data_IF_488152405931
#
_entry.id   IF_488152405931
#
_cell.length_a   1.000
_cell.length_b   1.000
_cell.length_c   1.000
_cell.angle_alpha   90.00
_cell.angle_beta   90.00
_cell.angle_gamma   90.00
#
_symmetry.space_group_name_H-M   'P 1'
#
loop_
_entity.id
_entity.type
_entity.pdbx_description
1 polymer ?
#
# COMPACT_ATOMS: atom_id res chain seq x y z
N UNK A 1 -0.74 4.12 29.18
CA UNK A 1 -0.20 4.71 27.45
C UNK A 1 -1.24 4.82 26.61
N UNK A 2 -1.41 5.46 25.97
CA UNK A 2 -3.19 6.40 25.62
C UNK A 2 -3.23 5.92 24.33
N UNK A 3 -4.20 4.92 24.19
CA UNK A 3 -5.39 4.69 22.96
C UNK A 3 -5.67 5.92 22.18
N UNK A 4 -5.63 7.22 22.86
CA UNK A 4 -5.87 8.13 21.76
C UNK A 4 -4.70 8.58 20.70
N UNK A 5 -3.42 8.06 20.81
CA UNK A 5 -2.93 8.05 19.71
C UNK A 5 -2.71 7.20 18.52
N UNK A 6 -3.45 6.28 18.61
CA UNK A 6 -3.21 4.92 17.65
C UNK A 6 -5.00 5.53 16.81
N UNK A 7 -5.55 6.31 17.14
CA UNK A 7 -6.78 6.16 16.28
C UNK A 7 -6.27 7.46 15.32
N UNK A 8 -5.67 8.37 15.35
CA UNK A 8 -5.15 9.45 14.71
C UNK A 8 -4.53 9.02 13.56
N UNK A 9 -3.72 7.85 14.02
CA UNK A 9 -2.63 7.70 12.57
C UNK A 9 -2.84 6.69 11.73
N UNK A 10 -4.12 5.62 11.45
CA UNK A 10 -4.21 5.16 10.56
C UNK A 10 -5.06 5.77 9.40
N UNK A 11 -6.03 6.85 9.03
CA UNK A 11 -6.22 7.28 8.46
C UNK A 11 -5.29 8.26 7.61
N UNK A 12 -4.22 8.99 8.11
CA UNK A 12 -3.44 9.59 7.64
C UNK A 12 -2.57 7.98 7.23
N UNK A 13 -2.32 7.08 7.24
CA UNK A 13 -1.59 6.03 6.81
C UNK A 13 -2.45 5.35 5.51
N UNK A 14 -3.40 5.37 5.42
CA UNK A 14 -3.82 5.11 4.41
C UNK A 14 -4.47 5.95 3.12
N UNK A 15 -4.44 7.37 3.65
CA UNK A 15 -4.39 8.80 2.66
C UNK A 15 -2.88 8.55 1.75
N UNK A 16 -1.82 8.11 2.40
CA UNK A 16 -0.54 8.63 2.34
C UNK A 16 -0.49 7.29 1.40
N UNK A 17 -1.17 5.87 1.93
CA UNK A 17 -0.73 4.62 0.69
C UNK A 17 -2.09 5.04 -0.34
N UNK A 18 -3.18 5.28 -0.67
CA UNK A 18 -3.84 6.01 -1.29
C UNK A 18 -3.00 6.88 -2.25
N UNK A 19 -2.43 8.10 -1.93
CA UNK A 19 -1.16 9.08 -2.56
C UNK A 19 -0.51 8.17 -3.20
N UNK A 20 0.56 7.19 -2.88
CA UNK A 20 1.52 6.18 -3.63
C UNK A 20 1.18 5.52 -4.23
N UNK A 21 -0.34 4.61 -4.30
CA UNK A 21 -0.95 3.75 -5.41
C UNK A 21 -1.00 5.12 -6.67
N UNK A 22 -1.80 6.57 -6.17
CA UNK A 22 -2.41 6.99 -7.29
C UNK A 22 -0.96 7.67 -8.33
N UNK A 23 0.47 7.52 -7.91
CA UNK A 23 1.88 8.17 -8.80
C UNK A 23 2.42 6.87 -8.75
N UNK A 24 1.43 5.61 -9.53
CA UNK A 24 1.98 4.78 -9.68
C UNK A 24 1.75 4.86 -11.09
N UNK A 25 2.80 4.41 -12.12
CA UNK A 25 2.61 4.22 -13.90
C UNK A 25 1.71 2.73 -13.86
N UNK A 26 0.43 2.90 -14.86
CA UNK A 26 -0.45 2.29 -14.70
C UNK A 26 -0.41 0.69 -15.69
N UNK A 27 1.47 0.46 -15.23
CA UNK A 27 1.83 -0.85 -15.91
C UNK A 27 3.17 -1.34 -15.06
N UNK A 28 3.49 -0.95 -13.64
CA UNK A 28 4.53 -1.15 -13.25
C UNK A 28 4.04 -2.10 -12.24
N UNK A 29 4.24 -3.44 -12.91
CA UNK A 29 4.32 -4.47 -11.79
C UNK A 29 5.63 -5.10 -11.21
N UNK A 30 5.66 -5.02 -10.18
CA UNK A 30 6.71 -5.04 -9.01
C UNK A 30 7.44 -3.95 -8.64
N UNK A 31 7.21 -3.15 -8.06
CA UNK A 31 7.42 -2.03 -6.84
C UNK A 31 8.63 -2.47 -6.05
N UNK A 32 9.62 -1.35 -5.87
CA UNK A 32 10.08 -1.87 -4.69
C UNK A 32 8.99 -1.56 -3.11
N UNK A 33 9.37 -2.56 -2.32
CA UNK A 33 8.78 -1.84 -1.04
C UNK A 33 9.33 -0.79 -0.30
N UNK A 34 10.38 -0.24 -0.59
CA UNK A 34 11.03 1.36 -0.03
C UNK A 34 10.18 2.08 -0.84
N UNK A 35 9.33 2.21 -1.37
CA UNK A 35 8.52 3.00 -2.31
C UNK A 35 7.05 2.99 -1.39
N UNK A 36 6.83 2.78 -0.44
CA UNK A 36 6.06 2.48 0.00
C UNK A 36 6.06 3.86 1.35
N UNK A 37 5.31 4.40 1.67
CA UNK A 37 4.98 5.37 2.90
C UNK A 37 5.22 5.20 4.27
N UNK A 38 5.02 3.75 4.35
CA UNK A 38 5.19 3.29 5.81
C UNK A 38 5.60 1.48 5.17
N UNK A 39 5.30 0.80 6.70
CA UNK A 39 5.71 -0.59 6.59
C UNK A 39 4.34 -1.13 5.54
N UNK A 40 4.21 -2.16 5.21
CA UNK A 40 3.47 -3.32 4.57
C UNK A 40 2.37 -3.61 5.90
N UNK A 41 3.29 -4.15 7.31
CA UNK A 41 2.42 -4.49 8.30
C UNK A 41 1.44 -3.24 8.87
N UNK A 42 2.34 -1.98 8.54
CA UNK A 42 1.37 -1.11 9.23
C UNK A 42 0.08 -0.42 8.21
N UNK A 43 0.17 -0.62 7.19
CA UNK A 43 -0.94 -0.13 6.30
C UNK A 43 -1.71 -1.36 6.20
N UNK A 44 -1.42 -2.31 6.39
CA UNK A 44 -2.06 -3.39 6.79
C UNK A 44 -3.17 -3.69 7.52
N UNK A 45 -2.15 -2.95 8.60
CA UNK A 45 -3.28 -2.66 10.05
C UNK A 45 -3.98 -1.77 10.23
N UNK A 46 -4.04 -0.62 9.07
CA UNK A 46 -4.56 0.63 9.26
C UNK A 46 -5.88 0.48 8.59
N UNK A 47 -5.44 -0.17 7.43
CA UNK A 47 -6.68 -0.60 6.52
C UNK A 47 -7.36 -1.83 6.93
N UNK A 48 -7.29 -2.57 8.02
CA UNK A 48 -8.45 -3.61 8.34
C UNK A 48 -8.53 -3.00 9.72
N UNK A 49 -8.37 -1.80 10.83
CA UNK A 49 -8.89 -1.42 11.02
C UNK A 49 -9.78 -0.40 10.60
N UNK A 50 -9.94 0.56 9.34
CA UNK A 50 -10.56 1.33 8.96
C UNK A 50 -11.67 0.06 8.08
N UNK A 51 -11.94 -0.80 7.71
CA UNK A 51 -12.64 -1.60 7.54
C UNK A 51 -13.80 -2.20 8.81
N UNK A 52 -13.55 -2.03 9.72
CA UNK A 52 -14.23 -2.46 10.90
C UNK A 52 -15.12 -1.35 11.16
N UNK A 53 -14.86 -0.04 11.00
CA UNK A 53 -15.20 1.00 11.37
C UNK A 53 -16.11 1.86 10.34
N UNK A 54 -16.08 1.63 9.14
CA UNK A 54 -16.85 1.95 7.76
C UNK A 54 -17.61 1.26 7.63
N UNK A 55 -18.48 2.42 7.12
CA UNK A 55 -19.99 1.90 6.93
C UNK A 55 -21.01 2.12 5.05
N UNK A 56 -19.32 2.15 4.97
CA UNK A 56 -19.82 2.91 2.98
C UNK A 56 -18.80 1.84 2.19
N UNK A 57 -19.85 1.40 1.40
CA UNK A 57 -19.41 0.49 0.36
C UNK A 57 -18.84 0.52 -0.66
N UNK A 58 -18.62 2.14 -0.98
CA UNK A 58 -17.67 2.46 -2.19
C UNK A 58 -16.14 2.76 -1.59
N UNK A 59 -15.99 3.09 0.02
CA UNK A 59 -15.17 3.49 0.42
C UNK A 59 -14.58 2.16 1.31
N UNK A 60 -15.30 0.73 1.32
CA UNK A 60 -14.91 -0.36 1.21
C UNK A 60 -14.50 -0.88 0.59
N UNK A 61 -14.65 -0.96 -1.05
CA UNK A 61 -14.13 -1.45 -2.15
C UNK A 61 -12.63 -0.72 -2.17
N UNK A 62 -12.58 1.02 -2.03
CA UNK A 62 -11.35 1.64 -2.13
C UNK A 62 -10.31 0.81 -1.37
N UNK A 63 -10.98 0.36 -0.13
CA UNK A 63 -9.56 -0.26 1.09
C UNK A 63 -9.37 -1.56 0.74
N UNK A 64 -10.31 -2.57 0.13
CA UNK A 64 -10.09 -3.58 -0.56
C UNK A 64 -9.05 -3.39 -1.37
N UNK A 65 -9.19 -2.92 -2.55
CA UNK A 65 -8.47 -2.28 -3.62
C UNK A 65 -6.85 -2.33 -2.98
N UNK A 66 -7.05 -0.77 -1.97
CA UNK A 66 -5.97 -0.77 -1.34
C UNK A 66 -5.08 -1.73 -0.47
N UNK A 67 -5.64 -2.33 -0.40
CA UNK A 67 -5.24 -3.52 0.75
C UNK A 67 -4.26 -5.20 -0.84
N UNK A 68 -4.98 -4.96 -1.66
CA UNK A 68 -4.76 -5.96 -2.56
C UNK A 68 -3.24 -5.12 -3.35
N UNK A 69 -3.28 -4.31 -3.55
CA UNK A 69 -2.00 -3.65 -4.49
C UNK A 69 -1.31 -3.56 -3.36
N UNK A 70 -1.08 -4.02 -2.14
CA UNK A 70 -0.02 -4.50 -1.43
C UNK A 70 0.96 -5.21 -2.17
N UNK A 71 0.46 -5.94 -2.80
CA UNK A 71 0.88 -7.20 -3.45
C UNK A 71 1.99 -7.00 -4.66
N UNK A 72 1.67 -5.76 -5.39
CA UNK A 72 2.43 -5.11 -6.10
C UNK A 72 3.90 -4.63 -5.64
N UNK A 73 3.97 -4.26 -4.34
CA UNK A 73 5.25 -4.22 -3.92
C UNK A 73 5.75 -5.35 -3.19
N UNK A 74 7.25 -5.59 -3.64
CA UNK A 74 7.94 -6.66 -3.69
C UNK A 74 9.06 -6.07 -3.04
N UNK A 75 10.16 -7.19 -2.24
CA UNK A 75 11.15 -6.79 -1.65
C UNK A 75 11.96 -6.23 -2.50
N UNK A 76 12.87 -5.02 -1.79
CA UNK A 76 14.16 -4.18 -2.82
C UNK A 76 15.18 -5.26 -3.79
N UNK A 77 15.31 -6.54 -3.00
CA UNK A 77 16.40 -6.90 -3.73
C UNK A 77 15.75 -8.03 -5.08
N UNK A 78 14.36 -7.88 -5.09
CA UNK A 78 13.56 -9.13 -6.02
C UNK A 78 13.25 -7.86 -7.18
N UNK A 79 12.82 -6.28 -6.75
CA UNK A 79 12.43 -5.83 -7.52
C UNK A 79 13.39 -5.23 -8.79
N UNK A 80 14.91 -4.76 -8.06
CA UNK A 80 15.88 -4.86 -8.80
C UNK A 80 16.21 -5.93 -9.84
N UNK A 81 16.15 -6.99 -9.77
CA UNK A 81 16.12 -8.41 -10.43
C UNK A 81 14.92 -8.07 -11.79
N UNK A 82 13.73 -8.00 -11.35
CA UNK A 82 12.69 -7.66 -12.22
C UNK A 82 13.20 -6.43 -13.68
N UNK A 83 13.38 -5.75 -12.97
CA UNK A 83 14.06 -3.92 -13.63
C UNK A 83 15.01 -4.57 -14.62
N UNK A 84 15.89 -5.36 -14.33
CA UNK A 84 16.84 -6.12 -14.67
C UNK A 84 16.32 -6.82 -16.06
N UNK A 85 16.18 -7.68 -15.88
CA UNK A 85 15.04 -8.73 -16.53
C UNK A 85 14.06 -8.43 -18.03
N UNK A 86 13.92 -7.31 -17.54
CA UNK A 86 12.99 -6.47 -18.70
C UNK A 86 14.04 -5.63 -19.28
N UNK A 87 14.60 -5.39 -18.80
CA UNK A 87 15.49 -4.32 -20.08
C UNK A 87 16.90 -4.81 -20.84
N UNK A 88 17.15 -6.60 -20.83
CA UNK A 88 17.81 -7.17 -21.46
C UNK A 88 17.17 -8.20 -22.51
N UNK A 89 15.80 -8.19 -22.57
CA UNK A 89 14.65 -8.78 -23.53
C UNK A 89 14.75 -7.88 -24.59
N UNK A 90 15.36 -6.96 -25.22
CA UNK A 90 15.07 -6.41 -26.72
C UNK A 90 16.48 -6.76 -27.22
#
# INVERSE_FOLDING_TARGET
>A
MSKKKVETDFYKIINEHGAALMKREQFIIALPESTLPYSKSEIKTAILLALKEIDDDNIIEQLKFGYVSLADFIPDHVSRGVIIYARIGV
#
